data_IF_644833184811
#
_entry.id   IF_644833184811
#
_cell.length_a   1.000
_cell.length_b   1.000
_cell.length_c   1.000
_cell.angle_alpha   90.00
_cell.angle_beta   90.00
_cell.angle_gamma   90.00
#
_symmetry.space_group_name_H-M   'P 1'
#
loop_
_entity.id
_entity.type
_entity.pdbx_description
1 polymer ?
#
# COMPACT_ATOMS: atom_id res chain seq x y z
N UNK A 1 -15.04 -18.71 -8.25
CA UNK A 1 -13.53 -18.16 -7.95
C UNK A 1 -13.39 -19.64 -7.19
N UNK A 2 -11.70 -19.12 -7.00
CA UNK A 2 -10.85 -19.99 -5.88
C UNK A 2 -11.12 -19.64 -4.60
N UNK A 3 -11.25 -20.47 -3.41
CA UNK A 3 -11.07 -20.15 -2.23
C UNK A 3 -9.82 -19.55 -1.79
N UNK A 4 -9.54 -19.29 -0.40
CA UNK A 4 -8.74 -18.47 0.11
C UNK A 4 -7.42 -19.69 0.70
N UNK A 5 -8.39 -20.76 0.66
CA UNK A 5 -6.89 -21.68 0.65
C UNK A 5 -6.88 -22.38 -0.35
N UNK A 6 -7.63 -22.32 -1.22
CA UNK A 6 -6.73 -22.68 -2.76
C UNK A 6 -6.00 -21.37 -3.43
N UNK A 7 -5.85 -20.55 -2.92
CA UNK A 7 -5.36 -19.43 -3.23
C UNK A 7 -3.25 -19.66 -2.59
N UNK A 8 -3.51 -19.39 -1.39
CA UNK A 8 -2.72 -20.52 -0.53
C UNK A 8 -2.13 -21.77 -0.97
N UNK A 9 -2.49 -22.51 -1.40
CA UNK A 9 -2.09 -23.77 -1.25
C UNK A 9 -1.61 -23.65 -2.88
N UNK A 10 -2.12 -22.95 -3.94
CA UNK A 10 -1.65 -22.06 -4.87
C UNK A 10 -0.30 -21.62 -4.71
N UNK A 11 0.16 -20.67 -4.22
CA UNK A 11 0.82 -19.77 -3.83
C UNK A 11 2.07 -21.04 -3.41
N UNK A 12 1.66 -21.80 -2.38
CA UNK A 12 2.41 -22.84 -1.41
C UNK A 12 3.38 -23.73 -3.02
N UNK A 13 2.49 -24.21 -3.32
CA UNK A 13 3.09 -24.98 -4.55
C UNK A 13 4.08 -24.00 -5.96
N UNK A 14 3.79 -23.23 -5.63
CA UNK A 14 4.70 -22.21 -6.79
C UNK A 14 5.92 -22.03 -6.48
N UNK A 15 6.26 -22.54 -4.75
CA UNK A 15 7.45 -22.30 -4.14
C UNK A 15 7.75 -20.65 -3.56
N UNK A 16 6.30 -19.78 -3.08
CA UNK A 16 6.63 -18.40 -2.46
C UNK A 16 6.65 -19.05 -0.72
N UNK A 17 7.34 -18.22 0.11
CA UNK A 17 7.25 -18.15 1.45
C UNK A 17 6.35 -17.64 2.18
N UNK A 18 5.38 -16.72 1.82
CA UNK A 18 4.33 -16.05 2.21
C UNK A 18 3.30 -14.96 0.80
N UNK A 19 2.50 -14.31 1.43
CA UNK A 19 1.80 -13.83 0.21
C UNK A 19 1.31 -12.32 1.26
N UNK A 20 0.60 -11.33 0.30
CA UNK A 20 0.09 -10.20 0.67
C UNK A 20 -1.54 -10.40 0.52
N UNK A 21 -2.03 -10.51 1.66
CA UNK A 21 -3.61 -10.47 1.53
C UNK A 21 -4.31 -9.14 1.49
N UNK A 22 -5.79 -9.16 1.31
CA UNK A 22 -6.57 -8.16 1.18
C UNK A 22 -7.25 -7.81 2.35
N UNK A 23 -7.45 -7.00 2.73
CA UNK A 23 -8.21 -6.73 3.69
C UNK A 23 -9.61 -6.72 3.61
N UNK A 24 -10.60 -6.57 4.62
CA UNK A 24 -12.32 -7.35 5.23
C UNK A 24 -12.01 -8.82 4.13
N UNK A 25 -11.25 -9.35 4.51
CA UNK A 25 -11.41 -10.59 4.34
C UNK A 25 -12.02 -11.61 5.17
N UNK A 26 -12.45 -12.84 5.57
CA UNK A 26 -12.46 -13.86 6.22
C UNK A 26 -11.46 -14.10 7.30
N UNK A 27 -11.37 -13.17 8.15
CA UNK A 27 -10.10 -13.19 9.23
C UNK A 27 -9.67 -14.70 9.44
N UNK A 28 -10.59 -15.82 9.97
CA UNK A 28 -9.94 -17.40 10.03
C UNK A 28 -9.76 -17.73 9.35
N UNK A 29 -10.61 -17.83 8.18
CA UNK A 29 -10.31 -18.18 6.99
C UNK A 29 -8.52 -18.04 6.13
N UNK A 30 -8.01 -16.75 6.41
CA UNK A 30 -6.71 -16.60 6.21
C UNK A 30 -6.22 -16.85 7.43
N UNK A 31 -6.59 -17.02 8.25
CA UNK A 31 -5.21 -17.56 9.58
C UNK A 31 -5.07 -19.28 8.81
N UNK A 32 -6.19 -19.45 9.11
CA UNK A 32 -6.65 -21.22 9.02
C UNK A 32 -5.43 -21.83 7.38
N UNK A 33 -5.51 -20.92 6.33
CA UNK A 33 -5.15 -20.71 5.15
C UNK A 33 -3.30 -20.83 5.40
N UNK A 34 -3.13 -19.96 6.25
CA UNK A 34 -1.62 -19.44 6.48
C UNK A 34 -1.15 -20.18 7.04
N UNK A 35 -1.92 -20.83 8.36
CA UNK A 35 -1.55 -22.01 9.20
C UNK A 35 -1.58 -23.33 8.61
N UNK A 36 -2.05 -23.81 7.43
CA UNK A 36 -2.43 -24.75 7.01
C UNK A 36 -1.14 -25.24 5.89
N UNK A 37 -1.06 -24.16 5.47
CA UNK A 37 0.19 -24.25 4.48
C UNK A 37 1.80 -23.83 4.67
N UNK A 38 1.71 -23.20 6.04
CA UNK A 38 3.32 -22.97 6.29
C UNK A 38 3.54 -21.48 6.23
N UNK A 39 2.72 -20.73 5.03
CA UNK A 39 2.76 -19.46 4.50
C UNK A 39 2.65 -18.26 5.07
N UNK A 40 3.35 -17.29 5.43
CA UNK A 40 3.53 -16.32 6.18
C UNK A 40 2.38 -14.53 5.19
N UNK A 41 1.24 -14.33 5.90
CA UNK A 41 1.19 -13.52 5.70
C UNK A 41 2.11 -11.69 6.10
N UNK A 42 2.85 -11.48 5.05
CA UNK A 42 3.73 -10.52 5.18
C UNK A 42 3.42 -8.53 5.01
N UNK A 43 2.21 -8.57 4.69
CA UNK A 43 1.31 -7.56 4.37
C UNK A 43 0.03 -7.61 4.00
N UNK A 44 -0.72 -6.45 4.34
CA UNK A 44 -2.36 -6.16 4.22
C UNK A 44 -2.11 -5.09 3.20
N UNK A 45 -3.29 -5.62 1.78
CA UNK A 45 -3.58 -4.48 1.04
C UNK A 45 -4.94 -3.87 1.53
N UNK A 46 -4.52 -2.62 1.96
CA UNK A 46 -5.85 -1.95 2.51
C UNK A 46 -7.37 -2.25 0.96
N UNK A 47 -8.31 -2.92 0.59
CA UNK A 47 -8.97 -3.28 -0.69
C UNK A 47 -9.72 -2.40 -1.31
N UNK A 48 -9.97 -1.45 0.02
CA UNK A 48 -10.92 -0.37 -0.41
C UNK A 48 -10.16 0.95 -0.94
N UNK A 49 -8.60 1.35 -0.73
CA UNK A 49 -8.35 2.49 -0.99
C UNK A 49 -8.58 3.20 -2.27
N UNK A 50 -8.62 2.56 -3.68
CA UNK A 50 -9.02 3.28 -4.27
C UNK A 50 -10.69 3.39 -5.12
N UNK A 51 -11.54 2.91 -3.77
CA UNK A 51 -13.02 3.22 -3.64
C UNK A 51 -13.36 4.48 -2.61
N UNK A 52 -12.34 4.12 -1.70
CA UNK A 52 -12.75 4.86 -0.23
C UNK A 52 -11.66 6.15 -0.22
N UNK A 53 -11.47 6.82 -1.24
CA UNK A 53 -9.99 7.78 -1.63
C UNK A 53 -10.05 8.69 -0.15
N UNK A 54 -8.86 8.67 0.60
CA UNK A 54 -8.28 9.52 1.59
C UNK A 54 -8.58 11.23 1.07
N UNK A 55 -8.05 11.41 -0.24
CA UNK A 55 -8.15 12.75 -0.77
C UNK A 55 -9.96 13.12 -1.64
N UNK A 56 -10.77 12.33 -1.02
CA UNK A 56 -11.85 12.57 -1.81
C UNK A 56 -12.69 14.03 -1.41
N UNK A 57 -13.44 14.87 -1.74
CA UNK A 57 -13.43 16.14 -1.08
C UNK A 57 -14.74 15.60 -0.50
N UNK A 58 -15.72 14.48 -0.88
CA UNK A 58 -16.68 14.08 0.19
C UNK A 58 -15.95 13.30 1.32
N UNK A 59 -16.66 14.06 2.65
CA UNK A 59 -15.83 13.59 4.03
C UNK A 59 -16.39 12.04 4.12
N UNK A 60 -17.66 11.90 3.86
CA UNK A 60 -18.55 10.49 3.98
C UNK A 60 -17.35 9.40 3.56
N UNK A 61 -16.81 9.70 2.13
CA UNK A 61 -16.02 8.95 1.55
C UNK A 61 -14.44 8.52 2.27
N UNK A 62 -13.81 9.71 2.61
CA UNK A 62 -12.60 9.67 3.70
C UNK A 62 -13.17 8.84 4.80
N UNK A 63 -14.24 9.40 5.42
CA UNK A 63 -14.25 8.77 6.57
C UNK A 63 -14.53 6.90 6.66
N UNK A 64 -15.46 6.80 5.45
CA UNK A 64 -15.02 5.02 4.76
C UNK A 64 -13.17 5.15 4.74
N UNK A 65 -12.69 5.52 4.28
CA UNK A 65 -11.54 5.25 3.71
C UNK A 65 -10.36 4.97 4.60
N UNK A 66 -10.89 6.15 6.16
CA UNK A 66 -10.17 6.13 7.12
C UNK A 66 -10.60 4.29 7.91
N UNK A 67 -11.73 4.15 8.33
CA UNK A 67 -12.76 3.08 8.52
C UNK A 67 -12.16 1.60 8.01
N UNK A 68 -11.70 1.78 7.09
CA UNK A 68 -11.07 0.88 5.90
C UNK A 68 -9.93 0.49 6.12
N UNK A 69 -8.76 1.61 6.30
CA UNK A 69 -7.42 1.59 7.16
C UNK A 69 -7.25 1.36 8.23
N UNK A 70 -8.23 1.58 8.79
CA UNK A 70 -7.99 1.13 10.90
C UNK A 70 -8.54 -0.63 10.48
N UNK A 71 -9.77 -1.37 9.61
CA UNK A 71 -9.38 -2.61 9.60
C UNK A 71 -8.66 -2.97 9.25
N UNK A 72 -7.93 -3.06 8.00
CA UNK A 72 -6.58 -3.08 7.44
C UNK A 72 -5.66 -3.42 8.54
N UNK A 73 -5.00 -2.23 9.31
CA UNK A 73 -4.09 -2.39 10.30
C UNK A 73 -4.70 -3.86 11.39
N UNK A 74 -5.85 -3.88 11.55
CA UNK A 74 -6.43 -4.88 12.52
C UNK A 74 -6.16 -6.38 12.07
N UNK A 75 -6.58 -6.64 10.63
CA UNK A 75 -6.33 -7.59 9.81
C UNK A 75 -5.10 -8.14 9.73
N UNK A 76 -4.05 -7.10 9.54
CA UNK A 76 -2.89 -7.08 9.62
C UNK A 76 -1.92 -7.66 10.92
N UNK A 77 -2.74 -6.93 11.99
CA UNK A 77 -2.17 -7.75 13.08
C UNK A 77 -2.69 -9.18 13.11
N UNK A 78 -3.74 -9.23 12.96
CA UNK A 78 -4.29 -10.91 13.37
C UNK A 78 -3.69 -11.42 12.30
N UNK A 79 -3.11 -11.49 11.19
CA UNK A 79 -2.38 -12.61 10.30
C UNK A 79 -1.01 -12.56 10.55
N UNK A 80 -0.34 -11.15 11.79
CA UNK A 80 1.09 -11.74 12.08
C UNK A 80 1.79 -10.64 10.97
N UNK A 81 0.88 -10.17 10.23
CA UNK A 81 1.85 -9.11 9.20
C UNK A 81 2.38 -7.84 10.02
N UNK A 82 3.68 -6.95 9.12
CA UNK A 82 3.80 -5.86 9.71
C UNK A 82 3.30 -4.52 9.01
N UNK A 83 3.23 -4.55 8.13
CA UNK A 83 2.71 -3.75 7.26
C UNK A 83 1.25 -3.61 6.46
N UNK A 84 0.24 -2.62 6.44
CA UNK A 84 -0.54 -2.51 5.71
C UNK A 84 -0.09 -1.39 4.43
N UNK A 85 -0.59 -1.89 2.84
CA UNK A 85 -0.57 -1.58 1.44
C UNK A 85 -1.43 -0.17 1.24
N UNK A 86 -0.86 0.98 1.42
CA UNK A 86 -1.80 2.23 1.16
C UNK A 86 -1.23 2.87 0.25
N UNK A 87 -2.08 3.05 -1.01
CA UNK A 87 -2.79 4.12 -1.79
C UNK A 87 -2.90 5.42 -1.09
N UNK A 88 -2.37 6.78 -0.65
CA UNK A 88 -3.25 7.46 -0.12
C UNK A 88 -3.59 8.39 -0.80
N UNK A 89 -4.08 8.76 -2.05
CA UNK A 89 -4.93 9.55 -2.62
C UNK A 89 -4.80 9.18 -3.92
N UNK A 90 -5.55 10.65 -4.76
CA UNK A 90 -5.33 10.60 -6.00
C UNK A 90 -5.50 11.75 -6.25
N UNK A 91 -4.68 12.34 -7.70
CA UNK A 91 -4.74 13.81 -8.01
C UNK A 91 -5.97 13.81 -9.47
N UNK A 92 -6.48 14.07 -9.29
CA UNK A 92 -7.81 14.36 -10.39
C UNK A 92 -7.98 15.83 -10.82
N UNK A 93 -8.78 16.46 -11.97
CA UNK A 93 -8.83 17.58 -12.40
C UNK A 93 -9.97 18.33 -11.84
N UNK A 94 -10.76 17.34 -10.50
CA UNK A 94 -11.60 17.94 -9.49
C UNK A 94 -10.75 17.75 -7.74
N UNK A 95 -9.50 17.20 -8.32
CA UNK A 95 -9.29 17.21 -6.98
C UNK A 95 -7.80 17.36 -6.80
N UNK A 96 -7.46 18.58 -6.53
CA UNK A 96 -5.62 19.47 -6.73
C UNK A 96 -5.05 18.34 -6.15
N UNK A 97 -3.56 18.91 -6.00
CA UNK A 97 -2.28 18.02 -5.87
C UNK A 97 -2.32 18.57 -4.34
N UNK A 98 -2.53 20.20 -4.00
CA UNK A 98 -2.56 20.31 -2.60
C UNK A 98 -3.91 19.73 -1.64
N UNK A 99 -4.69 19.55 -2.14
CA UNK A 99 -6.05 19.37 -1.33
C UNK A 99 -6.03 17.58 -1.64
N UNK A 100 -5.46 16.99 -2.31
CA UNK A 100 -4.45 15.55 -2.25
C UNK A 100 -3.62 15.22 -1.37
N UNK A 101 -2.88 16.14 -0.92
CA UNK A 101 -1.83 16.07 0.28
C UNK A 101 -2.32 16.49 1.27
N UNK A 102 -3.09 17.59 1.53
CA UNK A 102 -3.71 17.85 2.81
C UNK A 102 -4.75 16.92 3.60
N UNK A 103 -5.48 16.84 2.44
CA UNK A 103 -7.17 15.19 3.12
C UNK A 103 -6.31 14.28 3.14
N UNK A 104 -5.36 13.83 2.66
CA UNK A 104 -4.57 12.18 2.64
C UNK A 104 -4.09 12.36 4.02
N UNK A 105 -3.07 13.45 4.31
CA UNK A 105 -2.71 13.54 5.16
C UNK A 105 -3.27 13.32 6.97
N UNK A 106 -4.30 14.47 6.76
CA UNK A 106 -5.32 14.82 7.70
C UNK A 106 -5.90 13.37 7.91
N UNK A 107 -6.37 12.77 6.89
CA UNK A 107 -7.07 11.23 7.50
C UNK A 107 -6.02 9.99 8.10
N UNK A 108 -5.02 10.21 7.16
CA UNK A 108 -3.99 8.87 7.65
C UNK A 108 -3.01 9.20 9.14
N UNK A 109 -3.47 10.72 9.57
CA UNK A 109 -3.14 11.24 10.70
C UNK A 109 -4.11 10.74 12.00
N UNK A 110 -5.03 10.41 11.63
CA UNK A 110 -6.59 9.54 12.79
C UNK A 110 -5.58 8.09 12.77
N UNK A 111 -5.29 7.51 11.92
CA UNK A 111 -4.93 5.92 11.68
C UNK A 111 -3.80 5.57 12.72
N UNK A 112 -2.86 6.66 12.67
CA UNK A 112 -1.05 6.69 13.35
C UNK A 112 -1.24 6.16 14.34
N UNK A 113 -2.17 6.18 15.29
CA UNK A 113 -1.73 5.89 16.74
C UNK A 113 -2.24 4.62 17.14
N UNK A 114 -3.49 4.25 16.18
CA UNK A 114 -3.64 2.67 15.58
C UNK A 114 -2.62 1.72 15.42
N UNK A 115 -1.96 2.09 14.48
CA UNK A 115 -0.47 2.02 13.53
C UNK A 115 0.38 1.78 14.67
N UNK A 116 0.95 2.39 15.44
CA UNK A 116 1.80 2.67 16.77
C UNK A 116 1.33 1.49 17.50
N UNK A 117 0.09 1.40 17.89
CA UNK A 117 -0.36 0.21 19.01
C UNK A 117 -0.15 -0.86 18.92
N UNK A 118 -0.75 -1.70 17.42
CA UNK A 118 -0.71 -2.74 16.82
C UNK A 118 0.89 -2.91 16.43
N UNK A 119 2.06 -2.18 16.31
CA UNK A 119 3.11 -2.46 15.78
C UNK A 119 3.12 -2.87 14.19
N UNK A 120 2.29 -2.71 13.30
CA UNK A 120 1.98 -2.48 12.39
C UNK A 120 2.44 -1.38 11.61
N UNK A 121 3.30 -0.99 10.36
CA UNK A 121 3.37 0.39 9.95
C UNK A 121 2.34 0.36 8.51
N UNK A 122 1.64 1.74 8.42
CA UNK A 122 1.32 2.78 7.00
C UNK A 122 2.06 2.44 6.27
N UNK A 123 2.08 1.70 4.84
CA UNK A 123 3.46 1.38 4.10
C UNK A 123 2.56 2.60 2.83
N UNK A 124 3.01 3.45 2.52
CA UNK A 124 2.51 4.47 1.55
C UNK A 124 3.26 3.79 0.16
N UNK A 125 2.58 3.24 -1.11
CA UNK A 125 3.01 2.59 -2.37
C UNK A 125 3.22 4.24 -3.07
N UNK A 126 3.66 3.67 -3.56
CA UNK A 126 4.16 5.15 -5.67
C UNK A 126 3.26 4.13 -6.28
N UNK A 127 2.27 4.47 -6.58
CA UNK A 127 1.61 4.20 -7.96
C UNK A 127 1.22 4.83 -8.96
N UNK A 128 0.53 5.17 -10.13
CA UNK A 128 0.11 5.76 -11.29
C UNK A 128 -1.07 6.74 -10.75
N UNK A 129 -0.97 7.68 -9.44
CA UNK A 129 -2.18 8.49 -9.13
C UNK A 129 -1.93 9.85 -9.33
N UNK A 130 -1.19 10.07 -9.97
CA UNK A 130 -0.88 11.65 -10.36
C UNK A 130 -0.47 12.08 -8.87
N UNK A 131 0.11 11.51 -7.91
CA UNK A 131 0.54 11.72 -6.38
C UNK A 131 1.96 11.48 -6.21
N UNK A 132 2.46 12.00 -5.17
CA UNK A 132 4.28 11.65 -4.80
C UNK A 132 4.94 11.18 -5.91
N UNK A 133 5.12 12.31 -6.95
CA UNK A 133 5.50 12.31 -8.14
C UNK A 133 7.48 12.13 -8.20
N UNK A 134 8.17 12.42 -7.38
CA UNK A 134 9.58 12.98 -6.88
C UNK A 134 9.91 11.85 -5.58
N UNK A 135 11.18 11.42 -5.53
CA UNK A 135 11.28 10.58 -3.87
C UNK A 135 11.63 11.84 -2.86
N UNK A 136 11.83 12.89 -3.44
CA UNK A 136 11.94 14.11 -2.15
C UNK A 136 10.37 14.50 -1.83
N UNK A 137 9.59 14.17 -2.57
CA UNK A 137 8.24 14.63 -2.35
C UNK A 137 8.07 13.43 -1.11
N UNK A 138 7.77 12.34 -1.73
CA UNK A 138 7.34 11.07 -1.12
C UNK A 138 8.20 10.40 0.50
N UNK A 139 9.54 11.19 0.60
CA UNK A 139 10.09 10.96 2.19
C UNK A 139 9.87 12.30 2.97
N UNK A 140 9.40 13.56 1.81
CA UNK A 140 8.94 14.86 3.24
C UNK A 140 7.40 13.89 3.28
N UNK A 141 6.35 14.07 2.47
CA UNK A 141 5.26 13.16 2.63
C UNK A 141 4.83 11.86 4.02
N UNK A 142 6.09 11.25 3.92
CA UNK A 142 6.27 10.33 5.01
C UNK A 142 6.99 10.41 6.66
N UNK A 143 7.94 12.02 6.12
CA UNK A 143 8.79 12.58 7.45
C UNK A 143 7.23 13.23 8.20
N UNK A 144 6.59 14.14 7.65
CA UNK A 144 5.60 15.28 8.42
C UNK A 144 4.77 14.12 9.08
N UNK A 145 4.53 12.86 9.48
CA UNK A 145 3.63 11.94 10.41
C UNK A 145 4.83 12.07 11.53
N UNK A 146 5.88 12.06 11.72
CA UNK A 146 6.64 12.13 12.72
C UNK A 146 6.58 10.72 13.88
N UNK A 147 6.27 9.79 12.79
CA UNK A 147 6.05 8.27 13.28
C UNK A 147 6.85 7.60 13.04
N UNK A 148 7.48 6.22 13.28
CA UNK A 148 8.26 5.17 12.79
C UNK A 148 7.10 4.16 12.13
N UNK A 149 5.64 4.39 12.80
CA UNK A 149 4.74 4.19 12.00
C UNK A 149 4.15 4.07 10.23
N UNK A 150 4.81 5.03 10.05
CA UNK A 150 4.77 5.52 8.31
C UNK A 150 5.64 5.22 7.46
N UNK A 151 5.75 4.37 6.75
CA UNK A 151 6.78 4.08 5.43
C UNK A 151 6.35 4.14 4.06
N UNK A 152 7.43 3.74 3.20
CA UNK A 152 6.89 3.25 2.01
C UNK A 152 6.49 1.86 1.80
N UNK A 153 5.66 1.79 1.18
CA UNK A 153 5.74 0.66 0.03
C UNK A 153 6.41 0.87 -1.04
N UNK A 154 7.44 0.63 -1.85
CA UNK A 154 8.03 1.08 -2.60
C UNK A 154 7.99 0.21 -3.68
N UNK A 155 7.20 0.44 -5.15
CA UNK A 155 7.03 -0.32 -5.67
C UNK A 155 8.10 0.10 -7.08
N UNK A 156 9.03 -0.43 -7.66
CA UNK A 156 10.22 -0.35 -8.32
C UNK A 156 9.48 -0.47 -10.15
N UNK A 157 8.65 -1.17 -10.44
CA UNK A 157 8.25 -1.39 -11.66
C UNK A 157 7.36 0.08 -11.81
N UNK A 158 6.47 0.43 -10.88
CA UNK A 158 6.13 1.90 -11.18
C UNK A 158 6.49 2.85 -11.44
N UNK A 159 7.74 3.76 -10.58
CA UNK A 159 8.72 3.86 -11.07
C UNK A 159 9.61 3.56 -12.47
N UNK A 160 9.81 2.98 -12.64
CA UNK A 160 10.00 2.72 -14.24
C UNK A 160 9.50 3.74 -15.45
N UNK A 161 7.99 3.95 -15.10
CA UNK A 161 7.67 4.89 -16.31
C UNK A 161 8.11 5.37 -16.28
N UNK A 162 8.83 6.69 -15.22
CA UNK A 162 9.09 7.95 -15.15
C UNK A 162 10.09 8.31 -14.17
N UNK A 163 11.10 8.00 -13.51
CA UNK A 163 11.66 7.63 -12.93
C UNK A 163 13.20 6.68 -12.94
N UNK A 164 13.55 6.38 -11.97
CA UNK A 164 14.87 5.71 -11.69
C UNK A 164 14.66 5.13 -10.15
N UNK A 165 14.37 3.87 -10.40
CA UNK A 165 14.12 3.20 -9.05
C UNK A 165 15.31 3.31 -8.17
N UNK A 166 16.65 3.31 -8.84
CA UNK A 166 17.63 3.15 -7.58
C UNK A 166 18.26 4.63 -6.50
N UNK A 167 17.54 5.58 -7.97
CA UNK A 167 17.93 6.98 -6.84
C UNK A 167 16.66 7.26 -5.70
N UNK A 168 15.06 6.66 -6.00
CA UNK A 168 14.13 6.42 -5.04
C UNK A 168 15.01 5.83 -3.81
N UNK A 169 15.34 4.82 -4.36
CA UNK A 169 15.53 3.60 -3.26
C UNK A 169 17.00 4.70 -2.28
N UNK A 170 17.80 5.13 -3.04
CA UNK A 170 19.21 5.91 -2.16
C UNK A 170 18.23 6.88 -1.14
N UNK A 171 16.94 7.67 -1.78
CA UNK A 171 16.41 8.68 -1.19
C UNK A 171 15.54 8.55 0.06
N UNK A 172 14.68 7.41 -0.29
CA UNK A 172 13.96 6.91 0.85
C UNK A 172 14.24 6.11 1.55
N UNK A 173 15.48 5.36 1.44
CA UNK A 173 16.23 4.77 2.50
C UNK A 173 16.03 4.15 3.54
N UNK A 174 15.76 4.32 5.02
CA UNK A 174 15.40 3.84 5.63
C UNK A 174 13.91 3.49 6.18
N UNK A 175 13.10 4.45 5.16
CA UNK A 175 11.60 4.63 5.12
C UNK A 175 10.77 3.75 4.41
N UNK A 176 11.38 2.96 3.84
CA UNK A 176 11.13 1.82 2.73
C UNK A 176 11.00 0.34 4.02
N UNK A 177 9.52 0.38 3.97
CA UNK A 177 8.93 -1.13 4.77
C UNK A 177 8.97 -1.66 4.08
N UNK A 178 8.38 -1.89 2.70
CA UNK A 178 8.50 -3.05 2.10
C UNK A 178 8.62 -2.74 0.09
N UNK A 179 8.68 -3.44 -0.67
CA UNK A 179 8.88 -3.72 -1.81
C UNK A 179 8.17 -4.63 -2.40
N UNK A 180 7.65 -3.58 -3.92
CA UNK A 180 6.98 -4.74 -4.64
C UNK A 180 8.00 -4.44 -5.90
N UNK A 181 8.29 -5.61 -6.71
CA UNK A 181 9.28 -6.24 -7.43
C UNK A 181 7.89 -6.40 -8.77
N UNK A 182 8.00 -5.31 -9.88
CA UNK A 182 6.99 -6.19 -10.90
C UNK A 182 7.67 -5.68 -12.37
N UNK A 183 7.53 -6.43 -13.30
CA UNK A 183 8.01 -5.81 -14.81
C UNK A 183 7.61 -4.59 -14.91
N UNK A 184 8.48 -3.93 -16.01
CA UNK A 184 7.95 -2.81 -16.85
C UNK A 184 9.56 -2.66 -17.88
N UNK A 185 8.95 -2.31 -18.86
CA UNK A 185 9.89 -2.55 -20.09
C UNK A 185 9.57 -0.91 -20.24
N UNK A 186 10.45 0.46 -20.51
CA UNK A 186 10.56 1.68 -21.58
C UNK A 186 10.68 1.16 -22.31
N UNK A 187 11.36 0.44 -23.58
CA UNK A 187 11.83 0.12 -24.79
C UNK A 187 10.19 0.12 -24.92
N UNK A 188 9.31 -1.27 -24.42
CA UNK A 188 8.09 -1.12 -25.08
C UNK A 188 6.64 -0.12 -25.07
N UNK A 189 7.33 0.47 -23.76
CA UNK A 189 6.29 1.96 -23.21
C UNK A 189 6.64 2.89 -23.96
N UNK A 190 7.37 2.90 -24.71
CA UNK A 190 8.03 4.10 -25.56
C UNK A 190 7.27 3.87 -26.92
N UNK A 191 8.15 2.42 -27.42
CA UNK A 191 6.89 1.72 -28.75
C UNK A 191 5.66 1.48 -29.16
N UNK A 192 4.71 1.19 -27.77
CA UNK A 192 3.75 0.18 -28.20
C UNK A 192 3.16 1.44 -27.12
N UNK A 193 3.12 2.43 -25.97
CA UNK A 193 2.62 2.84 -25.23
C UNK A 193 2.45 2.55 -23.26
N UNK A 194 2.29 3.07 -22.71
CA UNK A 194 2.73 2.84 -21.12
C UNK A 194 1.96 1.38 -21.03
N UNK A 195 0.65 1.00 -21.27
CA UNK A 195 -0.58 -0.01 -21.16
C UNK A 195 -0.25 -0.76 -21.97
N UNK A 196 1.08 -1.42 -22.74
CA UNK A 196 1.33 -2.21 -23.27
C UNK A 196 2.45 -3.54 -22.60
#
# INVERSE_FOLDING_TARGET
GKTILEKFQAAKAAGFDGVEADSHLNRNEVIEAAKSTGLKVHSVCDSKHWRSLLSSPDQSVRNEGVAALLVALEDAKAYGADAVLLVPGRVTESVSYDECWNRSTEEIRKAVPVAEKLNVKIAIENVWNNFLLSPLEAARYIDQFNSTAVGAYFDCGNILAYGWPEQWIKILGKRIAKIHIKEYSRKIADSQGKSA
#
